data_IF_416675049867
#
_entry.id   IF_416675049867
#
_cell.length_a   1.000
_cell.length_b   1.000
_cell.length_c   1.000
_cell.angle_alpha   90.00
_cell.angle_beta   90.00
_cell.angle_gamma   90.00
#
_symmetry.space_group_name_H-M   'P 1'
#
loop_
_entity.id
_entity.type
_entity.pdbx_description
1 polymer ?
#
# COMPACT_ATOMS: atom_id res chain seq x y z
N UNK A 1 -41.73 39.80 -46.77
CA UNK A 1 -40.53 40.29 -46.24
C UNK A 1 -40.17 41.19 -44.96
N UNK A 2 -39.35 40.28 -44.23
CA UNK A 2 -39.07 40.99 -43.16
C UNK A 2 -37.90 39.94 -42.09
N UNK A 3 -36.81 39.51 -42.53
CA UNK A 3 -35.94 38.79 -42.17
C UNK A 3 -35.62 40.01 -40.65
N UNK A 4 -35.78 38.87 -39.31
CA UNK A 4 -34.64 39.40 -38.35
C UNK A 4 -33.99 38.47 -37.63
N UNK A 5 -32.72 38.96 -37.60
CA UNK A 5 -31.59 38.41 -36.91
C UNK A 5 -31.68 37.49 -35.67
N UNK A 6 -31.03 36.81 -35.30
CA UNK A 6 -30.57 36.53 -34.04
C UNK A 6 -30.11 35.54 -33.53
N UNK A 7 -28.69 35.29 -33.71
CA UNK A 7 -27.54 33.97 -33.41
C UNK A 7 -26.25 34.62 -32.55
N UNK A 8 -26.48 33.84 -31.48
CA UNK A 8 -25.01 33.08 -30.75
C UNK A 8 -24.47 34.51 -29.39
N UNK A 9 -24.95 33.88 -28.45
CA UNK A 9 -24.63 34.50 -27.30
C UNK A 9 -24.56 33.41 -26.36
N UNK A 10 -23.98 32.35 -25.90
CA UNK A 10 -24.59 31.26 -24.63
C UNK A 10 -23.29 30.72 -25.33
N UNK A 11 -21.98 30.50 -25.01
CA UNK A 11 -21.13 29.33 -24.57
C UNK A 11 -19.83 29.64 -24.37
N UNK A 12 -19.70 30.39 -23.30
CA UNK A 12 -18.20 30.96 -23.46
C UNK A 12 -18.70 30.81 -21.75
N UNK A 13 -19.26 30.98 -20.97
CA UNK A 13 -19.27 31.27 -19.46
C UNK A 13 -19.05 29.46 -19.08
N UNK A 14 -19.55 28.74 -19.39
CA UNK A 14 -19.98 27.05 -18.65
C UNK A 14 -18.23 27.22 -18.69
N UNK A 15 -17.48 27.45 -19.71
CA UNK A 15 -15.96 26.83 -19.57
C UNK A 15 -14.77 27.52 -18.37
N UNK A 16 -15.28 28.80 -18.08
CA UNK A 16 -14.35 29.65 -17.01
C UNK A 16 -14.97 28.61 -15.90
N UNK A 17 -16.21 28.56 -15.37
CA UNK A 17 -17.09 27.65 -14.07
C UNK A 17 -16.00 26.14 -13.67
N UNK A 18 -15.84 25.56 -15.00
CA UNK A 18 -14.96 24.46 -14.84
C UNK A 18 -13.36 24.10 -14.24
N UNK A 19 -13.02 25.37 -14.96
CA UNK A 19 -11.50 25.78 -14.56
C UNK A 19 -11.66 26.11 -13.24
N UNK A 20 -12.44 26.82 -12.69
CA UNK A 20 -11.98 27.20 -11.43
C UNK A 20 -12.13 26.58 -10.11
N UNK A 21 -13.45 25.61 -10.57
CA UNK A 21 -13.65 24.53 -9.16
C UNK A 21 -12.30 23.45 -9.59
N UNK A 22 -11.24 23.22 -10.84
CA UNK A 22 -10.30 22.47 -9.99
C UNK A 22 -9.01 23.20 -9.59
N UNK A 23 -9.10 24.11 -9.97
CA UNK A 23 -7.76 24.75 -8.80
C UNK A 23 -8.03 24.93 -7.69
N UNK A 24 -9.27 25.16 -7.20
CA UNK A 24 -9.93 25.17 -5.73
C UNK A 24 -9.51 23.80 -4.66
N UNK A 25 -9.85 22.72 -5.74
CA UNK A 25 -9.45 21.49 -5.62
C UNK A 25 -7.80 21.01 -4.83
N UNK A 26 -7.27 21.54 -6.42
CA UNK A 26 -5.69 21.17 -5.92
C UNK A 26 -5.12 21.97 -4.29
N UNK A 27 -5.47 22.85 -4.18
CA UNK A 27 -5.04 23.72 -3.04
C UNK A 27 -6.01 22.57 -1.44
N UNK A 28 -6.65 22.08 -1.62
CA UNK A 28 -7.57 21.38 -0.72
C UNK A 28 -6.51 21.19 0.18
N UNK A 29 -6.00 21.03 1.15
CA UNK A 29 -5.60 19.68 2.41
C UNK A 29 -5.38 18.83 2.30
N UNK A 30 -6.45 17.94 1.82
CA UNK A 30 -6.68 16.27 1.86
C UNK A 30 -6.44 15.83 0.07
N UNK A 31 -6.27 16.82 -0.73
CA UNK A 31 -6.24 16.52 -2.46
C UNK A 31 -4.96 15.31 -2.66
N UNK A 32 -3.87 15.96 -1.50
CA UNK A 32 -3.35 14.30 -1.63
C UNK A 32 -3.75 12.68 -1.18
N UNK A 33 -4.91 12.83 -0.40
CA UNK A 33 -5.30 11.34 0.40
C UNK A 33 -6.48 11.59 -0.47
N UNK A 34 -7.26 11.80 -1.03
CA UNK A 34 -8.54 11.69 -1.66
C UNK A 34 -8.41 11.58 -3.42
N UNK A 35 -7.48 12.49 -4.01
CA UNK A 35 -7.24 12.16 -5.51
C UNK A 35 -6.02 11.51 -5.75
N UNK A 36 -4.50 11.81 -4.84
CA UNK A 36 -3.15 11.38 -5.56
C UNK A 36 -3.57 9.89 -5.02
N UNK A 37 -3.41 9.55 -3.61
CA UNK A 37 -2.96 8.22 -3.10
C UNK A 37 -3.73 7.34 -3.89
N UNK A 38 -4.95 7.43 -4.50
CA UNK A 38 -5.61 6.48 -4.84
C UNK A 38 -5.18 5.60 -6.22
N UNK A 39 -4.63 6.86 -6.89
CA UNK A 39 -3.90 6.38 -8.50
C UNK A 39 -2.09 5.95 -7.78
N UNK A 40 -1.57 6.17 -7.19
CA UNK A 40 -0.39 5.83 -6.45
C UNK A 40 -0.72 4.24 -5.91
N UNK A 41 -1.44 4.10 -5.31
CA UNK A 41 -1.48 2.91 -4.71
C UNK A 41 -2.12 1.89 -5.94
N UNK A 42 -2.65 1.99 -6.37
CA UNK A 42 -3.29 1.23 -7.78
C UNK A 42 -1.74 0.85 -8.65
N UNK A 43 -1.85 -0.50 -8.82
CA UNK A 43 -0.68 -1.36 -8.86
C UNK A 43 0.77 -0.80 -8.73
N UNK A 44 0.72 -0.71 -7.17
CA UNK A 44 1.90 0.18 -6.32
C UNK A 44 2.78 -1.37 -6.79
N UNK A 45 2.09 -2.31 -6.32
CA UNK A 45 3.30 -4.03 -6.05
C UNK A 45 2.95 -4.14 -7.47
N UNK A 46 4.12 -4.55 -7.54
CA UNK A 46 4.90 -5.32 -9.06
C UNK A 46 5.42 -6.70 -8.74
N UNK A 47 5.15 -6.86 -10.10
CA UNK A 47 6.41 -8.70 -9.66
C UNK A 47 7.10 -8.66 -10.88
N UNK A 48 8.06 -8.78 -10.89
CA UNK A 48 9.81 -8.77 -11.03
C UNK A 48 10.78 -9.90 -10.76
N UNK A 49 11.29 -10.10 -11.77
CA UNK A 49 12.26 -10.97 -11.97
C UNK A 49 13.12 -10.92 -10.13
N UNK A 50 13.93 -11.72 -9.79
CA UNK A 50 14.53 -11.45 -8.46
C UNK A 50 15.89 -11.10 -8.51
N UNK A 51 16.70 -11.54 -9.69
CA UNK A 51 17.71 -10.85 -10.05
C UNK A 51 17.88 -9.13 -10.53
N UNK A 52 16.56 -8.54 -11.23
CA UNK A 52 16.41 -7.67 -11.82
C UNK A 52 16.28 -7.07 -10.01
N UNK A 53 15.43 -7.42 -9.18
CA UNK A 53 14.98 -6.84 -7.58
C UNK A 53 16.86 -6.68 -7.14
N UNK A 54 17.50 -8.02 -6.81
CA UNK A 54 18.72 -7.57 -6.45
C UNK A 54 19.81 -6.39 -7.18
N UNK A 55 19.77 -6.35 -8.30
CA UNK A 55 20.56 -5.73 -9.31
C UNK A 55 20.28 -4.28 -8.89
N UNK A 56 18.99 -3.77 -8.64
CA UNK A 56 18.74 -2.76 -8.15
C UNK A 56 18.89 -2.08 -6.51
N UNK A 57 18.15 -3.16 -5.44
CA UNK A 57 18.51 -3.09 -4.46
C UNK A 57 19.23 -3.10 -3.90
N UNK A 58 20.87 -3.55 -4.00
CA UNK A 58 21.78 -4.08 -3.93
C UNK A 58 22.62 -2.82 -3.88
N UNK A 59 23.59 -2.31 -2.93
CA UNK A 59 24.37 -1.24 -2.12
C UNK A 59 25.72 -1.98 -2.37
N UNK A 60 25.95 -3.02 -3.10
CA UNK A 60 27.39 -3.70 -3.06
C UNK A 60 27.99 -4.01 -4.36
N UNK A 61 28.34 -2.87 -4.53
CA UNK A 61 29.27 -2.65 -6.17
C UNK A 61 29.45 -4.23 -6.27
N UNK A 62 30.48 -5.33 -5.37
CA UNK A 62 30.94 -6.50 -5.75
C UNK A 62 29.73 -7.38 -5.62
N UNK A 63 29.27 -7.40 -5.24
CA UNK A 63 27.91 -8.27 -5.33
C UNK A 63 27.26 -7.66 -6.74
N UNK A 64 26.94 -6.97 -6.72
CA UNK A 64 26.25 -6.50 -8.23
C UNK A 64 26.96 -7.06 -9.60
N UNK A 65 28.18 -6.97 -9.53
CA UNK A 65 29.19 -7.53 -10.22
C UNK A 65 29.13 -8.65 -10.40
N UNK A 66 29.45 -9.56 -9.88
CA UNK A 66 29.43 -10.42 -9.83
C UNK A 66 28.06 -11.33 -10.06
N UNK A 67 26.68 -10.86 -9.81
CA UNK A 67 25.25 -10.88 -10.30
C UNK A 67 25.20 -10.57 -11.83
N UNK A 68 26.22 -9.86 -12.22
CA UNK A 68 26.25 -9.38 -13.97
C UNK A 68 26.90 -10.38 -14.52
N UNK A 69 28.26 -10.90 -13.94
CA UNK A 69 29.18 -12.08 -14.41
C UNK A 69 28.35 -13.25 -14.94
N UNK A 70 26.87 -13.32 -13.57
CA UNK A 70 26.53 -14.78 -13.76
C UNK A 70 25.05 -14.50 -14.62
N UNK A 71 24.76 -13.34 -15.29
CA UNK A 71 23.77 -13.11 -15.57
C UNK A 71 22.88 -14.27 -16.34
N UNK A 72 23.57 -14.78 -17.47
CA UNK A 72 23.02 -15.79 -18.47
C UNK A 72 22.93 -17.32 -17.84
N UNK A 73 23.33 -17.28 -16.25
CA UNK A 73 23.72 -18.59 -15.74
C UNK A 73 22.35 -18.50 -14.70
N UNK A 74 21.96 -17.66 -14.49
CA UNK A 74 20.50 -17.32 -13.50
C UNK A 74 19.21 -17.46 -14.08
N UNK A 75 18.26 -18.16 -13.41
CA UNK A 75 16.97 -17.97 -14.03
C UNK A 75 16.34 -16.83 -13.29
N UNK A 76 16.23 -16.50 -14.63
CA UNK A 76 15.49 -14.85 -14.66
C UNK A 76 13.57 -15.12 -14.65
N UNK A 77 13.18 -16.65 -14.64
CA UNK A 77 11.56 -17.16 -14.23
C UNK A 77 11.18 -16.64 -12.49
N UNK A 78 12.28 -17.16 -12.02
CA UNK A 78 12.38 -16.67 -10.54
C UNK A 78 11.55 -15.28 -10.22
N UNK A 79 10.97 -14.77 -9.61
CA UNK A 79 9.74 -13.63 -9.16
C UNK A 79 9.55 -13.88 -7.80
N UNK A 80 9.54 -12.49 -7.72
CA UNK A 80 9.21 -11.71 -6.54
C UNK A 80 8.60 -10.75 -6.55
N UNK A 81 7.59 -10.34 -5.21
CA UNK A 81 6.82 -8.93 -5.39
C UNK A 81 7.87 -7.28 -5.29
N UNK A 82 7.95 -7.19 -6.05
CA UNK A 82 8.13 -5.54 -5.76
C UNK A 82 7.66 -4.53 -5.54
N UNK A 83 8.38 -3.14 -5.98
CA UNK A 83 7.41 -1.75 -5.67
C UNK A 83 7.71 -0.69 -6.74
N UNK A 84 6.80 -0.23 -7.62
CA UNK A 84 6.91 0.27 -8.69
C UNK A 84 7.29 1.89 -7.65
N UNK A 85 9.25 1.98 -8.20
CA UNK A 85 10.05 2.87 -7.43
C UNK A 85 9.11 4.37 -7.64
N UNK A 86 8.96 5.16 -8.95
CA UNK A 86 7.51 6.17 -9.08
C UNK A 86 6.86 6.53 -8.31
N UNK A 87 5.81 5.57 -8.52
CA UNK A 87 4.69 5.65 -7.50
C UNK A 87 5.23 5.68 -5.99
N UNK A 88 6.46 4.98 -5.49
CA UNK A 88 6.84 5.06 -4.19
C UNK A 88 7.50 6.08 -3.61
N UNK A 89 8.48 6.94 -4.87
CA UNK A 89 8.85 7.82 -4.94
C UNK A 89 7.78 8.95 -4.59
N UNK A 90 6.75 9.32 -5.20
CA UNK A 90 5.50 10.21 -5.12
C UNK A 90 4.80 10.03 -3.72
N UNK A 91 4.55 8.94 -3.30
CA UNK A 91 4.35 8.39 -1.62
C UNK A 91 5.43 8.86 -0.94
N UNK A 92 6.14 8.92 -0.80
CA UNK A 92 7.53 9.11 0.38
C UNK A 92 7.47 10.55 0.42
N UNK A 93 7.49 11.52 -0.96
CA UNK A 93 7.04 12.69 -0.91
C UNK A 93 6.07 13.50 -0.57
N UNK A 94 4.50 12.59 -0.36
CA UNK A 94 3.51 12.79 0.20
C UNK A 94 3.68 12.76 1.61
N UNK A 95 4.25 11.34 1.99
CA UNK A 95 3.92 10.88 3.01
C UNK A 95 5.07 10.46 4.28
N UNK A 96 6.22 10.90 3.50
CA UNK A 96 7.84 10.81 4.46
C UNK A 96 7.90 9.54 4.56
N UNK A 97 8.07 9.23 6.16
CA UNK A 97 8.65 8.26 6.79
C UNK A 97 7.36 7.32 7.00
N UNK A 98 6.30 7.69 6.91
CA UNK A 98 5.17 7.00 7.62
C UNK A 98 5.08 5.83 6.27
N UNK A 99 5.04 6.73 4.99
CA UNK A 99 5.28 5.67 3.78
C UNK A 99 5.88 4.16 4.13
N UNK A 100 7.53 5.07 4.24
CA UNK A 100 8.58 4.20 4.34
C UNK A 100 8.01 2.58 5.43
N UNK A 101 7.59 3.15 6.52
CA UNK A 101 6.85 2.30 7.45
C UNK A 101 5.80 1.30 6.64
N UNK A 102 4.77 1.78 6.12
CA UNK A 102 3.66 1.20 5.79
C UNK A 102 4.57 0.06 5.00
N UNK A 103 5.28 0.65 3.87
CA UNK A 103 5.68 -0.49 3.16
C UNK A 103 6.29 -1.78 4.03
N UNK A 104 7.33 -1.20 4.97
CA UNK A 104 8.01 -1.82 5.85
C UNK A 104 7.05 -3.43 6.15
N UNK A 105 5.70 -2.78 6.97
CA UNK A 105 4.67 -3.47 7.13
C UNK A 105 4.08 -4.50 6.15
N UNK A 106 3.77 -3.94 4.70
CA UNK A 106 3.68 -5.17 3.56
C UNK A 106 4.59 -5.95 3.27
N UNK A 107 5.87 -5.78 3.74
CA UNK A 107 6.77 -6.46 3.16
C UNK A 107 7.74 -7.79 3.85
N UNK A 108 7.45 -6.95 5.24
CA UNK A 108 8.22 -8.09 6.46
C UNK A 108 7.63 -8.01 7.56
N UNK A 109 6.28 -8.23 8.18
CA UNK A 109 5.29 -8.16 9.13
C UNK A 109 4.36 -9.36 8.48
N UNK A 110 3.70 -9.83 9.31
CA UNK A 110 2.65 -10.88 9.12
C UNK A 110 1.55 -9.86 9.44
N UNK A 111 0.52 -10.11 8.55
CA UNK A 111 -0.77 -9.40 8.41
C UNK A 111 -1.73 -10.01 9.10
N UNK A 112 -2.52 -10.34 10.23
CA UNK A 112 -3.91 -11.26 10.58
C UNK A 112 -5.06 -9.64 9.89
N UNK A 113 -5.92 -10.28 9.35
CA UNK A 113 -7.08 -10.01 9.35
C UNK A 113 -8.31 -10.22 10.02
N UNK A 114 -8.82 -9.83 10.90
CA UNK A 114 -10.12 -10.50 11.58
C UNK A 114 -11.06 -10.03 10.97
N UNK A 115 -12.17 -11.12 10.54
CA UNK A 115 -13.11 -11.05 9.93
C UNK A 115 -14.06 -11.66 10.52
N UNK A 116 -15.60 -11.22 10.99
CA UNK A 116 -16.44 -11.57 11.57
C UNK A 116 -17.24 -12.87 10.99
N UNK A 117 -17.31 -13.93 11.53
CA UNK A 117 -18.09 -15.09 10.92
C UNK A 117 -19.01 -15.04 9.63
N UNK A 118 -18.55 -15.91 8.79
CA UNK A 118 -19.28 -16.09 7.72
C UNK A 118 -18.83 -15.43 6.45
N UNK A 119 -17.48 -14.31 6.95
CA UNK A 119 -16.98 -13.25 5.68
C UNK A 119 -15.67 -13.98 5.47
N UNK A 120 -15.94 -14.14 3.70
CA UNK A 120 -14.44 -14.25 3.20
C UNK A 120 -13.84 -13.70 2.97
N UNK A 121 -12.52 -13.67 2.84
CA UNK A 121 -11.42 -12.27 2.72
C UNK A 121 -11.03 -12.03 1.35
N UNK A 122 -11.70 -13.02 0.28
CA UNK A 122 -12.06 -12.38 -0.78
C UNK A 122 -13.38 -11.92 -1.35
N UNK A 123 -14.40 -12.15 -0.35
CA UNK A 123 -15.67 -11.19 -0.55
C UNK A 123 -15.48 -10.11 -0.05
N UNK A 124 -14.81 -9.58 1.28
CA UNK A 124 -14.47 -8.59 1.73
C UNK A 124 -13.55 -8.02 0.77
N UNK A 125 -12.37 -8.20 0.04
CA UNK A 125 -11.12 -7.25 -0.96
C UNK A 125 -12.17 -7.12 -2.24
N UNK A 126 -13.17 -7.72 -2.59
CA UNK A 126 -13.64 -7.83 -3.96
C UNK A 126 -15.10 -6.43 -3.87
N UNK A 127 -15.12 -6.16 -2.62
CA UNK A 127 -16.48 -5.30 -2.05
C UNK A 127 -15.71 -4.36 -0.18
N UNK A 128 -15.18 -4.32 -0.09
CA UNK A 128 -15.23 -3.65 1.35
C UNK A 128 -16.18 -2.84 1.48
N UNK A 129 -17.53 -1.73 0.84
CA UNK A 129 -18.06 -1.47 1.31
C UNK A 129 -19.56 -2.20 1.91
N UNK A 130 -19.28 -3.52 1.01
CA UNK A 130 -20.79 -4.08 1.59
C UNK A 130 -20.93 -4.54 2.79
N UNK A 131 -19.50 -4.35 4.07
CA UNK A 131 -19.29 -5.47 5.22
C UNK A 131 -19.25 -4.41 6.19
N UNK A 132 -19.64 -3.06 6.08
CA UNK A 132 -20.29 -1.37 6.66
C UNK A 132 -20.33 -1.92 8.00
N UNK A 133 -20.70 -3.52 8.45
CA UNK A 133 -20.68 -3.65 9.96
C UNK A 133 -19.50 -4.43 10.67
N UNK A 134 -18.55 -4.68 9.79
CA UNK A 134 -17.72 -6.23 10.35
C UNK A 134 -16.30 -5.43 10.43
N UNK A 135 -15.91 -5.20 11.97
CA UNK A 135 -14.74 -5.02 12.04
C UNK A 135 -13.58 -5.75 11.40
N UNK A 136 -13.29 -4.97 10.39
CA UNK A 136 -11.69 -5.52 9.30
C UNK A 136 -10.68 -5.07 10.33
N UNK A 137 -10.28 -5.94 11.46
CA UNK A 137 -9.36 -5.59 11.94
C UNK A 137 -7.85 -6.25 11.72
N UNK A 138 -7.19 -5.44 10.78
CA UNK A 138 -6.01 -5.28 10.95
C UNK A 138 -4.64 -5.49 12.16
N UNK A 139 -4.31 -6.43 12.51
CA UNK A 139 -3.30 -7.08 13.36
C UNK A 139 -1.65 -7.15 12.99
N UNK A 140 -1.19 -6.09 12.84
CA UNK A 140 0.54 -6.61 12.33
C UNK A 140 1.46 -6.95 13.36
N UNK A 141 2.03 -8.17 12.96
CA UNK A 141 3.34 -8.37 14.29
C UNK A 141 4.53 -8.36 13.40
N UNK A 142 4.62 -7.68 14.31
CA UNK A 142 6.64 -7.46 14.27
C UNK A 142 7.28 -8.83 15.02
N UNK A 143 7.07 -9.53 13.62
CA UNK A 143 8.28 -10.79 13.43
C UNK A 143 9.33 -10.29 12.24
N UNK A 144 10.79 -10.13 13.04
CA UNK A 144 12.01 -10.07 12.05
C UNK A 144 11.98 -11.05 10.73
N UNK A 145 11.80 -10.39 9.94
CA UNK A 145 12.54 -10.68 8.58
C UNK A 145 13.81 -11.32 8.74
N UNK A 146 14.19 -12.35 7.67
CA UNK A 146 15.56 -13.06 7.23
C UNK A 146 16.12 -11.89 6.41
N UNK A 147 17.16 -11.16 6.41
CA UNK A 147 17.61 -10.41 5.44
C UNK A 147 17.12 -10.66 4.17
N UNK A 148 16.50 -9.47 3.25
CA UNK A 148 15.93 -10.03 2.29
C UNK A 148 16.95 -10.27 1.13
N UNK A 149 17.90 -9.59 1.04
CA UNK A 149 19.11 -9.88 -0.14
C UNK A 149 19.92 -11.43 -0.03
N UNK A 150 19.42 -11.63 1.08
CA UNK A 150 19.87 -12.86 1.64
C UNK A 150 18.88 -14.08 1.07
N UNK A 151 17.01 -13.85 1.31
CA UNK A 151 16.14 -14.59 1.10
C UNK A 151 15.83 -14.71 -0.26
N UNK A 152 16.61 -13.50 -0.81
CA UNK A 152 16.39 -13.38 -2.80
C UNK A 152 17.48 -13.97 -2.91
N UNK A 153 19.04 -14.25 -2.61
CA UNK A 153 20.12 -14.92 -3.13
C UNK A 153 19.64 -16.17 -3.12
N UNK A 154 19.22 -16.83 -1.69
CA UNK A 154 18.80 -18.43 -1.77
C UNK A 154 17.71 -18.72 -2.71
N UNK A 155 16.26 -17.80 -3.35
CA UNK A 155 16.37 -17.84 -3.93
C UNK A 155 16.65 -17.97 -5.55
N UNK A 156 17.74 -18.03 -5.77
CA UNK A 156 18.49 -17.84 -6.83
C UNK A 156 19.09 -19.05 -7.03
N UNK A 157 19.42 -19.88 -6.09
CA UNK A 157 20.13 -20.52 -5.38
C UNK A 157 21.82 -20.33 -5.15
N UNK A 158 21.88 -19.50 -4.57
CA UNK A 158 22.84 -18.56 -3.69
C UNK A 158 23.02 -17.93 -2.50
N UNK A 159 24.23 -18.34 -2.14
CA UNK A 159 23.95 -17.50 -1.00
C UNK A 159 25.76 -16.66 -0.69
N UNK A 160 25.63 -15.48 0.13
CA UNK A 160 27.18 -14.56 0.27
C UNK A 160 27.75 -15.84 1.46
N UNK A 161 28.89 -15.51 1.26
CA UNK A 161 30.07 -16.48 2.08
C UNK A 161 31.11 -15.90 1.69
N UNK A 162 31.44 -14.90 2.87
CA UNK A 162 32.82 -13.72 2.87
C UNK A 162 33.12 -13.06 1.82
N UNK A 163 31.52 -12.15 1.68
CA UNK A 163 31.26 -11.12 0.12
C UNK A 163 31.52 -11.70 -1.17
N UNK A 164 31.55 -13.40 -0.93
CA UNK A 164 31.61 -13.69 -2.65
C UNK A 164 29.91 -14.83 -2.84
N UNK A 165 29.61 -14.90 -3.50
CA UNK A 165 28.26 -15.86 -3.81
C UNK A 165 28.75 -16.98 -4.50
N UNK A 166 28.25 -18.27 -3.31
CA UNK A 166 28.67 -19.41 -3.77
C UNK A 166 27.19 -20.02 -3.79
N UNK A 167 27.12 -21.30 -4.86
CA UNK A 167 26.03 -21.94 -4.77
C UNK A 167 25.79 -22.44 -3.42
N UNK A 168 24.40 -22.65 -3.45
CA UNK A 168 23.49 -23.15 -2.17
C UNK A 168 23.35 -24.42 -2.78
N UNK A 169 23.84 -25.68 -2.00
CA UNK A 169 24.07 -26.77 -2.22
C UNK A 169 22.21 -27.59 -1.81
N UNK A 170 21.84 -26.82 -1.12
CA UNK A 170 20.00 -26.93 -0.13
C UNK A 170 19.56 -26.43 -1.33
N UNK A 171 19.16 -27.64 -2.37
CA UNK A 171 17.88 -27.11 -3.19
C UNK A 171 16.58 -27.40 -2.24
N UNK A 172 16.86 -28.19 -1.47
CA UNK A 172 15.82 -28.52 -0.26
C UNK A 172 14.88 -27.81 0.78
N UNK A 173 15.96 -26.57 1.08
CA UNK A 173 15.29 -25.78 2.03
C UNK A 173 14.57 -24.71 1.39
N UNK A 174 13.27 -26.17 2.09
CA UNK A 174 11.55 -24.61 1.51
C UNK A 174 12.10 -23.69 2.57
N UNK A 175 11.83 -22.58 1.83
CA UNK A 175 12.10 -20.82 2.87
C UNK A 175 10.73 -20.79 3.39
N UNK A 176 9.81 -21.91 3.42
CA UNK A 176 8.63 -22.03 3.95
C UNK A 176 8.62 -22.41 5.58
N UNK A 177 9.56 -22.70 5.87
CA UNK A 177 10.06 -23.56 7.26
C UNK A 177 11.02 -22.85 8.39
N UNK A 178 10.39 -21.43 8.12
CA UNK A 178 11.50 -20.54 9.47
C UNK A 178 9.95 -21.05 10.37
N UNK A 179 10.11 -21.56 10.86
CA UNK A 179 9.70 -21.94 12.63
C UNK A 179 8.79 -20.97 13.22
N UNK A 180 7.17 -21.26 12.98
CA UNK A 180 6.42 -20.22 13.94
C UNK A 180 7.07 -21.18 15.18
N UNK A 181 7.48 -19.96 16.68
CA UNK A 181 7.91 -20.59 17.62
C UNK A 181 7.77 -19.15 18.04
N UNK A 182 6.59 -19.37 19.16
CA UNK A 182 6.23 -18.36 20.26
C UNK A 182 5.24 -16.99 19.99
N UNK A 183 4.16 -16.99 20.27
CA UNK A 183 3.19 -15.99 20.46
C UNK A 183 4.20 -14.91 21.66
N UNK A 184 4.93 -14.53 21.87
CA UNK A 184 5.22 -12.88 22.08
C UNK A 184 4.26 -11.94 22.10
N UNK A 185 3.19 -11.97 23.11
CA UNK A 185 2.43 -10.40 22.46
C UNK A 185 3.27 -9.67 22.17
N UNK A 186 2.87 -9.66 19.93
CA UNK A 186 3.95 -8.10 19.98
C UNK A 186 2.54 -7.02 20.40
N UNK A 187 3.27 -5.49 20.09
CA UNK A 187 2.65 -4.23 20.08
C UNK A 187 1.64 -4.77 18.66
N UNK A 188 0.54 -4.87 19.12
CA UNK A 188 -0.58 -4.99 17.99
C UNK A 188 -1.27 -3.68 17.67
N UNK A 189 -1.46 -2.76 16.22
CA UNK A 189 -2.17 -1.81 16.39
C UNK A 189 -3.44 -2.75 15.31
N UNK A 190 -4.33 -2.15 16.01
CA UNK A 190 -5.65 -1.74 14.93
C UNK A 190 -5.95 -0.83 14.24
N UNK A 191 -6.24 -1.95 12.97
CA UNK A 191 -7.37 -0.62 11.91
C UNK A 191 -7.94 -0.68 11.57
N UNK A 192 -9.20 0.31 11.64
CA UNK A 192 -10.67 -0.03 11.31
C UNK A 192 -10.67 1.41 10.03
N UNK A 193 -10.78 1.11 8.58
CA UNK A 193 -10.59 1.65 7.53
C UNK A 193 -12.58 2.58 7.83
N UNK A 194 -13.38 1.32 8.16
CA UNK A 194 -14.96 2.10 7.66
C UNK A 194 -15.20 3.02 8.82
N UNK A 195 -14.34 3.05 9.86
CA UNK A 195 -14.64 4.40 10.84
C UNK A 195 -12.81 5.51 10.48
N UNK A 196 -12.17 4.96 9.70
CA UNK A 196 -11.07 5.85 9.18
C UNK A 196 -9.95 6.11 10.53
N UNK A 197 -10.14 4.99 11.64
CA UNK A 197 -9.75 4.67 12.36
C UNK A 197 -8.31 4.21 13.01
N UNK A 198 -7.08 4.30 13.59
CA UNK A 198 -6.17 3.44 14.24
C UNK A 198 -5.78 3.71 15.17
N UNK A 199 -5.25 2.53 16.35
CA UNK A 199 -5.07 3.13 17.62
C UNK A 199 -3.73 3.03 17.75
N UNK A 200 -2.74 3.80 16.67
CA UNK A 200 -1.11 3.44 16.59
C UNK A 200 -0.74 5.07 17.31
N UNK A 201 0.04 4.81 17.62
CA UNK A 201 0.78 6.83 18.52
C UNK A 201 0.66 7.53 17.26
N UNK A 202 0.98 7.47 15.87
CA UNK A 202 1.35 8.23 14.74
C UNK A 202 0.05 8.41 14.37
N UNK A 203 -1.03 8.13 14.25
CA UNK A 203 -2.15 8.34 14.50
C UNK A 203 -2.85 9.34 15.21
N UNK A 204 -2.83 9.04 16.30
CA UNK A 204 -3.34 9.52 17.87
C UNK A 204 -2.84 11.13 17.69
N UNK A 205 -1.20 11.25 17.49
CA UNK A 205 -0.78 12.39 17.37
C UNK A 205 -0.93 13.55 15.89
N UNK A 206 -1.55 13.08 15.23
CA UNK A 206 -1.96 13.86 13.95
C UNK A 206 -3.52 14.88 14.14
N UNK A 207 -4.29 14.58 15.29
CA UNK A 207 -5.38 14.97 15.85
C UNK A 207 -4.63 16.58 16.26
N UNK A 208 -5.28 17.77 15.76
CA UNK A 208 -4.87 19.02 16.87
C UNK A 208 -5.96 19.97 16.81
N UNK A 209 -6.25 20.70 17.72
CA UNK A 209 -7.18 20.89 18.35
C UNK A 209 -7.98 22.37 17.30
N UNK A 210 -7.30 22.35 16.27
CA UNK A 210 -7.70 23.55 15.37
C UNK A 210 -8.47 22.83 13.76
N UNK A 211 -8.35 21.42 14.13
CA UNK A 211 -9.14 20.28 13.25
C UNK A 211 -10.78 20.86 13.03
N UNK A 212 -11.36 20.95 11.57
CA UNK A 212 -12.42 20.91 11.53
C UNK A 212 -13.11 20.10 10.64
N UNK A 213 -14.38 19.29 11.29
CA UNK A 213 -15.39 18.55 10.29
C UNK A 213 -15.54 18.69 8.82
N UNK A 214 -15.19 17.88 8.33
CA UNK A 214 -15.12 17.60 6.72
C UNK A 214 -15.92 16.88 6.34
N UNK A 215 -16.72 17.29 5.41
CA UNK A 215 -17.76 16.54 4.52
C UNK A 215 -17.62 16.21 3.45
N UNK A 216 -17.21 14.75 2.79
CA UNK A 216 -16.50 14.48 1.85
C UNK A 216 -17.59 13.58 1.04
N UNK A 217 -18.22 14.54 -0.18
CA UNK A 217 -19.49 14.14 -0.63
C UNK A 217 -18.57 13.63 -2.23
N UNK A 218 -18.56 11.84 -2.32
CA UNK A 218 -17.81 11.87 -3.66
C UNK A 218 -17.62 10.19 -3.15
N UNK A 219 -17.92 9.34 -4.31
CA UNK A 219 -18.00 7.90 -4.83
C UNK A 219 -16.95 7.77 -6.00
N UNK A 220 -16.09 8.36 -6.34
CA UNK A 220 -14.71 8.25 -7.43
C UNK A 220 -14.27 7.41 -7.37
N UNK A 221 -13.57 6.46 -5.99
CA UNK A 221 -12.94 6.12 -6.09
C UNK A 221 -13.03 5.59 -4.53
N UNK A 222 -12.28 4.29 -3.93
CA UNK A 222 -12.29 3.88 -2.81
C UNK A 222 -12.45 4.54 -1.53
N UNK A 223 -11.03 5.17 -1.83
CA UNK A 223 -11.39 5.77 -0.03
C UNK A 223 -12.18 7.13 -0.04
N UNK A 224 -12.68 7.05 -1.51
CA UNK A 224 -14.09 8.68 -1.33
C UNK A 224 -14.94 7.88 -0.53
N UNK A 225 -15.02 7.13 -1.39
CA UNK A 225 -16.42 5.80 -0.75
C UNK A 225 -16.34 5.37 1.14
N UNK A 226 -14.84 4.85 1.25
CA UNK A 226 -14.74 4.93 2.56
C UNK A 226 -15.26 6.19 3.96
N UNK A 227 -14.43 7.18 3.54
CA UNK A 227 -14.55 8.14 3.88
C UNK A 227 -15.95 8.75 4.01
N UNK A 228 -16.85 8.91 2.91
CA UNK A 228 -17.65 9.69 2.61
C UNK A 228 -19.13 8.73 3.27
N UNK A 229 -18.97 7.19 3.50
CA UNK A 229 -19.78 6.32 4.29
C UNK A 229 -18.88 5.99 5.96
N UNK A 230 -18.15 6.79 6.15
CA UNK A 230 -17.63 6.17 7.46
C UNK A 230 -18.64 7.16 8.57
N UNK A 231 -18.58 6.50 9.83
CA UNK A 231 -20.11 6.43 10.93
C UNK A 231 -19.06 7.66 11.74
N UNK A 232 -17.88 8.07 11.70
CA UNK A 232 -17.39 8.30 12.31
C UNK A 232 -17.19 9.86 11.63
N UNK A 233 -17.01 11.09 12.68
CA UNK A 233 -16.46 12.55 12.08
C UNK A 233 -15.38 12.79 11.74
N UNK A 234 -14.97 12.83 9.99
CA UNK A 234 -13.74 13.00 9.32
C UNK A 234 -13.61 14.56 9.90
N UNK A 235 -12.27 14.67 10.02
CA UNK A 235 -11.37 16.00 10.32
C UNK A 235 -10.79 16.03 9.13
N UNK A 236 -10.29 18.00 9.05
CA UNK A 236 -9.20 18.33 8.31
C UNK A 236 -8.25 18.71 8.77
N UNK A 237 -7.17 18.38 8.58
CA UNK A 237 -6.85 17.34 7.40
C UNK A 237 -7.26 15.97 7.87
N UNK A 238 -7.12 15.31 6.51
CA UNK A 238 -7.45 13.93 7.59
C UNK A 238 -6.48 12.86 7.83
N UNK A 239 -6.21 12.43 8.83
CA UNK A 239 -5.45 11.58 9.51
C UNK A 239 -4.67 10.94 9.01
N UNK A 240 -3.67 10.16 8.93
CA UNK A 240 -3.46 9.10 8.38
C UNK A 240 -2.10 8.62 8.55
N UNK A 241 -1.87 7.41 9.04
CA UNK A 241 -0.74 6.65 9.80
C UNK A 241 -0.06 5.52 8.46
N UNK A 242 0.85 5.10 9.00
CA UNK A 242 1.78 3.90 8.41
C UNK A 242 1.18 2.41 8.43
N UNK A 243 0.00 3.16 9.51
CA UNK A 243 -0.91 1.13 9.13
C UNK A 243 -2.11 1.72 8.13
N UNK A 244 -2.66 2.67 8.87
CA UNK A 244 -3.84 2.99 7.40
C UNK A 244 -3.31 2.60 5.82
N UNK A 245 -2.18 3.37 5.60
CA UNK A 245 -0.91 3.52 4.17
C UNK A 245 -1.17 1.92 3.71
N UNK A 246 -0.58 1.34 4.72
CA UNK A 246 -0.18 -0.05 4.74
C UNK A 246 -1.83 -1.14 4.28
N UNK A 247 -2.55 -0.96 5.02
CA UNK A 247 -4.12 -1.30 4.52
C UNK A 247 -4.37 -1.62 3.17
N UNK A 248 -4.26 0.02 2.88
CA UNK A 248 -4.88 1.13 1.69
C UNK A 248 -4.45 0.23 0.54
N UNK A 249 -2.63 -0.35 0.71
CA UNK A 249 -1.81 -0.59 -0.08
C UNK A 249 -1.78 -2.25 -0.59
N UNK A 250 -2.71 -2.97 0.54
CA UNK A 250 -2.90 -4.37 0.87
C UNK A 250 -4.25 -4.47 -0.34
N UNK A 251 -5.11 -3.16 0.20
CA UNK A 251 -6.92 -3.65 -0.55
C UNK A 251 -6.18 -3.03 -2.48
N UNK A 252 -5.62 -2.21 -2.25
CA UNK A 252 -5.65 -1.91 -3.74
C UNK A 252 -4.30 -2.75 -5.05
N UNK A 253 -4.13 -3.92 -3.81
CA UNK A 253 -2.90 -4.68 -4.68
C UNK A 253 -3.32 -6.37 -4.21
N UNK A 254 -4.50 -6.13 -3.90
CA UNK A 254 -4.92 -7.66 -3.12
C UNK A 254 -4.32 -8.71 -3.96
N UNK A 255 -4.73 -8.87 -5.05
CA UNK A 255 -4.08 -10.08 -6.22
C UNK A 255 -2.65 -10.53 -6.20
N UNK A 256 -1.88 -9.44 -5.90
CA UNK A 256 -0.38 -9.87 -5.68
C UNK A 256 0.11 -10.09 -4.44
N UNK A 257 -1.12 -9.53 -3.41
CA UNK A 257 -0.79 -9.92 -1.82
C UNK A 257 -1.50 -10.72 -1.42
N UNK A 258 -2.25 -11.30 -1.31
CA UNK A 258 -3.29 -12.50 -1.04
C UNK A 258 -2.46 -13.33 -0.21
N UNK A 259 -1.40 -13.56 -1.00
CA UNK A 259 -0.55 -14.39 0.31
C UNK A 259 -0.21 -14.09 1.61
N UNK A 260 -0.01 -12.61 1.83
CA UNK A 260 0.29 -12.26 2.56
C UNK A 260 -0.33 -11.83 3.73
N UNK A 261 -1.45 -11.96 3.42
CA UNK A 261 -2.43 -11.67 4.87
C UNK A 261 -3.67 -12.82 4.88
N UNK A 262 -3.57 -13.34 6.56
CA UNK A 262 -3.53 -14.11 7.40
C UNK A 262 -5.19 -14.46 7.85
N UNK A 263 -5.75 -14.97 7.66
CA UNK A 263 -7.56 -14.94 8.47
C UNK A 263 -7.50 -15.35 9.56
N UNK A 264 -7.97 -14.74 10.80
CA UNK A 264 -8.70 -15.17 11.92
C UNK A 264 -9.81 -14.44 11.84
N UNK A 265 -10.94 -15.66 12.62
CA UNK A 265 -12.39 -15.57 12.56
C UNK A 265 -11.97 -15.37 13.73
N UNK A 266 -12.78 -14.05 14.46
CA UNK A 266 -13.55 -13.85 15.77
C UNK A 266 -14.48 -14.91 16.36
#
# INVERSE_FOLDING_TARGET
>A
MKQSKHTHQQSVDENELSMETTKDKLLDSNANIIHILPSCLQELITIDSVYNILIESTNDNDLKNQLIDLKDSIDHSIVEQSIDQNKCLLLTMMFGSSCMKAIDIVFNKQIYCCLSMGIELNDYFNDPLKFTTTQFKITITSRSTVNMEEKLLLKLGYKKLHGRLVPSSDNNTSTNEIIISSKSLGDYNSVDLYNWYCDCDEYQQSYTDDMKPVKINGDSNLIECLLSQSKSIILEPIPICCHILATLIILFNIEKLHDRVFVEYE
#
